data_IF_283181075276
#
_entry.id   IF_283181075276
#
_cell.length_a   1.000
_cell.length_b   1.000
_cell.length_c   1.000
_cell.angle_alpha   90.00
_cell.angle_beta   90.00
_cell.angle_gamma   90.00
#
_symmetry.space_group_name_H-M   'P 1'
#
loop_
_entity.id
_entity.type
_entity.pdbx_description
1 polymer ?
#
# COMPACT_ATOMS: atom_id res chain seq x y z
N UNK A 1 37.93 -3.40 36.87
CA UNK A 1 38.29 -3.67 35.50
C UNK A 1 37.50 -5.17 35.67
N UNK A 2 36.19 -5.11 35.45
CA UNK A 2 34.94 -6.27 35.96
C UNK A 2 34.32 -5.97 34.31
N UNK A 3 34.02 -4.83 33.70
CA UNK A 3 33.72 -4.77 32.55
C UNK A 3 34.20 -4.98 31.25
N UNK A 4 35.10 -5.06 31.25
CA UNK A 4 35.98 -5.86 29.98
C UNK A 4 36.13 -7.22 29.57
N UNK A 5 35.58 -7.76 31.12
CA UNK A 5 35.83 -9.36 30.91
C UNK A 5 33.72 -9.64 30.66
N UNK A 6 33.13 -8.89 30.93
CA UNK A 6 31.72 -9.13 30.46
C UNK A 6 31.02 -8.57 28.67
N UNK A 7 32.30 -7.78 28.42
CA UNK A 7 31.91 -7.08 27.54
C UNK A 7 31.86 -8.49 26.25
N UNK A 8 32.02 -9.57 25.58
CA UNK A 8 31.85 -10.50 25.28
C UNK A 8 30.56 -11.14 25.13
N UNK A 9 29.93 -10.89 26.33
CA UNK A 9 28.49 -11.67 26.82
C UNK A 9 27.55 -10.64 26.40
N UNK A 10 27.92 -9.27 26.59
CA UNK A 10 27.51 -8.35 26.42
C UNK A 10 27.25 -8.27 24.29
N UNK A 11 28.34 -8.13 23.75
CA UNK A 11 28.10 -8.49 22.53
C UNK A 11 27.36 -9.44 21.81
N UNK A 12 27.02 -10.81 22.15
CA UNK A 12 26.80 -11.48 21.73
C UNK A 12 24.94 -11.56 22.05
N UNK A 13 24.74 -10.56 23.37
CA UNK A 13 23.45 -10.27 23.72
C UNK A 13 23.14 -9.26 22.55
N UNK A 14 23.67 -8.35 22.81
CA UNK A 14 23.47 -7.71 21.67
C UNK A 14 23.21 -7.65 19.78
N UNK A 15 24.10 -8.50 19.26
CA UNK A 15 23.96 -9.15 18.35
C UNK A 15 22.75 -10.30 17.74
N UNK A 16 22.38 -10.52 19.11
CA UNK A 16 21.11 -11.65 19.12
C UNK A 16 19.87 -10.37 18.97
N UNK A 17 20.12 -10.03 19.83
CA UNK A 17 18.37 -8.90 19.75
C UNK A 17 18.55 -7.95 18.73
N UNK A 18 19.68 -7.39 17.93
CA UNK A 18 19.94 -6.69 16.57
C UNK A 18 19.06 -8.03 15.71
N UNK A 19 19.63 -9.10 15.06
CA UNK A 19 19.38 -9.91 14.68
C UNK A 19 17.63 -10.44 14.48
N UNK A 20 17.23 -10.21 16.04
CA UNK A 20 15.50 -10.89 16.38
C UNK A 20 14.82 -9.70 15.58
N UNK A 21 15.49 -8.09 16.11
CA UNK A 21 14.73 -7.10 15.67
C UNK A 21 14.73 -7.11 14.32
N UNK A 22 15.39 -7.20 13.89
CA UNK A 22 15.44 -7.29 11.80
C UNK A 22 14.72 -8.62 11.43
N UNK A 23 14.58 -9.17 12.09
CA UNK A 23 13.79 -10.89 11.30
C UNK A 23 12.62 -10.09 11.71
N UNK A 24 12.03 -9.53 12.86
CA UNK A 24 10.99 -9.60 12.94
C UNK A 24 10.30 -8.45 12.12
N UNK A 25 10.65 -7.43 12.02
CA UNK A 25 10.78 -5.97 11.09
C UNK A 25 10.35 -7.15 9.71
N UNK A 26 11.15 -7.61 9.47
CA UNK A 26 10.51 -8.12 7.36
C UNK A 26 9.91 -9.18 8.01
N UNK A 27 9.28 -10.03 8.64
CA UNK A 27 7.55 -10.31 9.16
C UNK A 27 6.49 -9.34 8.89
N UNK A 28 6.28 -8.73 9.43
CA UNK A 28 5.90 -6.65 9.57
C UNK A 28 5.72 -6.28 7.66
N UNK A 29 6.99 -6.36 7.32
CA UNK A 29 6.63 -5.81 5.92
C UNK A 29 5.91 -6.72 4.91
N UNK A 30 4.40 -6.57 5.15
CA UNK A 30 3.63 -6.89 4.34
C UNK A 30 3.63 -6.36 3.05
N UNK A 31 3.74 -7.17 2.03
CA UNK A 31 4.00 -6.66 0.84
C UNK A 31 2.98 -5.61 0.33
N UNK A 32 3.60 -4.17 0.41
CA UNK A 32 2.29 -3.28 0.24
C UNK A 32 1.98 -3.35 -1.44
N UNK A 33 0.94 -3.59 -2.13
CA UNK A 33 0.29 -3.52 -3.22
C UNK A 33 1.02 -2.28 -4.08
N UNK A 34 1.89 -2.65 -5.04
CA UNK A 34 2.66 -1.06 -5.43
C UNK A 34 1.30 -0.47 -6.43
N UNK A 35 0.70 0.74 -5.16
CA UNK A 35 -0.17 1.48 -5.91
C UNK A 35 0.55 2.42 -7.10
N UNK A 36 0.13 2.62 -8.26
CA UNK A 36 0.73 3.07 -9.31
C UNK A 36 0.64 4.64 -9.52
N UNK A 37 -0.74 5.27 -8.36
CA UNK A 37 -0.81 6.27 -8.50
C UNK A 37 -0.70 6.66 -7.01
N UNK A 38 -0.82 7.53 -6.72
CA UNK A 38 -1.14 8.20 -5.53
C UNK A 38 -2.45 8.75 -4.71
N UNK A 39 -3.56 8.17 -5.11
CA UNK A 39 -5.14 8.49 -4.53
C UNK A 39 -5.11 9.29 -2.84
N UNK A 40 -5.72 10.48 -3.24
CA UNK A 40 -5.87 10.86 -1.49
C UNK A 40 -7.64 10.62 -1.88
N UNK A 41 -8.51 9.99 -0.98
CA UNK A 41 -9.77 9.60 -1.08
C UNK A 41 -10.07 10.86 -0.10
N UNK A 42 -11.23 11.24 -0.21
CA UNK A 42 -12.08 12.48 0.53
C UNK A 42 -12.57 11.95 1.45
N UNK A 43 -13.84 12.61 1.99
CA UNK A 43 -14.68 11.75 3.14
C UNK A 43 -15.62 11.86 2.29
N UNK A 44 -16.48 10.30 2.34
CA UNK A 44 -17.49 9.52 1.62
C UNK A 44 -18.53 9.75 2.01
N UNK A 45 -19.44 9.94 1.18
CA UNK A 45 -20.98 9.97 1.26
C UNK A 45 -21.50 8.65 1.69
N UNK A 46 -22.55 8.06 2.70
CA UNK A 46 -22.94 7.05 2.75
C UNK A 46 -23.43 6.18 1.85
N UNK A 47 -23.88 6.46 0.46
CA UNK A 47 -23.82 6.17 -0.99
C UNK A 47 -22.20 5.62 -1.15
N UNK A 48 -21.47 6.18 -1.28
CA UNK A 48 -19.76 5.97 -1.95
C UNK A 48 -19.24 5.35 -0.94
N UNK A 49 -19.76 5.15 0.40
CA UNK A 49 -18.94 3.71 1.32
C UNK A 49 -19.72 2.46 1.28
N UNK A 50 -20.85 2.81 0.68
CA UNK A 50 -21.32 1.46 0.11
C UNK A 50 -20.74 1.05 -0.95
N UNK A 51 -20.34 1.96 -1.99
CA UNK A 51 -19.88 1.30 -3.28
C UNK A 51 -18.25 1.29 -3.24
N UNK A 52 -17.51 1.93 -1.93
CA UNK A 52 -16.56 1.22 -1.93
C UNK A 52 -16.11 -0.10 -1.28
N UNK A 53 -16.74 -0.47 -0.38
CA UNK A 53 -17.28 -2.15 0.13
C UNK A 53 -16.98 -2.86 -1.30
N UNK A 54 -18.33 -2.50 -1.67
CA UNK A 54 -18.85 -3.72 -3.45
C UNK A 54 -17.30 -3.37 -4.31
N UNK A 55 -16.53 -1.99 -4.39
CA UNK A 55 -15.21 -1.96 -5.32
C UNK A 55 -14.26 -2.94 -4.44
N UNK A 56 -14.14 -2.92 -3.06
CA UNK A 56 -12.99 -3.86 -1.95
C UNK A 56 -13.19 -5.17 -2.51
N UNK A 57 -14.25 -5.63 -2.64
CA UNK A 57 -14.95 -7.05 -2.26
C UNK A 57 -14.40 -7.63 -4.39
N UNK A 58 -14.74 -6.63 -5.17
CA UNK A 58 -14.54 -7.41 -6.79
C UNK A 58 -13.41 -6.87 -7.18
N UNK A 59 -12.73 -5.59 -6.92
CA UNK A 59 -12.54 -4.78 -8.29
C UNK A 59 -11.06 -4.09 -7.64
N UNK A 60 -10.44 -4.06 -6.72
CA UNK A 60 -9.54 -3.82 -5.84
C UNK A 60 -8.50 -5.08 -6.29
N UNK A 61 -9.13 -6.06 -6.13
CA UNK A 61 -7.98 -7.20 -6.74
C UNK A 61 -7.20 -6.82 -7.80
N UNK A 62 -7.80 -6.72 -8.94
CA UNK A 62 -6.87 -5.91 -10.17
C UNK A 62 -6.44 -4.75 -9.90
N UNK A 63 -7.23 -4.15 -9.77
CA UNK A 63 -7.59 -2.43 -9.53
C UNK A 63 -6.85 -1.25 -8.79
N UNK A 64 -6.46 -2.49 -7.36
CA UNK A 64 -5.52 -2.00 -6.66
C UNK A 64 -6.87 -1.43 -5.26
N UNK A 65 -6.02 -1.07 -4.20
CA UNK A 65 -6.89 -0.58 -3.18
C UNK A 65 -7.00 1.42 -3.78
N UNK A 66 -8.41 1.53 -3.41
CA UNK A 66 -8.77 3.03 -3.79
C UNK A 66 -8.55 3.19 -5.15
N UNK A 67 -8.66 2.48 -5.87
CA UNK A 67 -8.81 2.33 -7.37
C UNK A 67 -6.98 3.10 -8.02
N UNK A 68 -6.20 3.13 -7.21
CA UNK A 68 -4.74 3.11 -7.54
C UNK A 68 -4.09 2.74 -8.52
N UNK A 69 -4.69 1.38 -9.00
CA UNK A 69 -4.06 0.89 -10.01
C UNK A 69 -2.88 -0.59 -8.87
N UNK A 70 -3.00 -1.37 -9.99
CA UNK A 70 -1.69 -2.68 -9.68
C UNK A 70 -0.90 -3.05 -10.86
N UNK A 71 0.44 -3.99 -10.98
CA UNK A 71 0.08 -5.16 -12.23
C UNK A 71 -0.15 -5.68 -12.97
N UNK A 72 -1.57 -5.78 -12.04
CA UNK A 72 -2.23 -6.81 -12.94
C UNK A 72 -3.59 -5.81 -13.35
N UNK A 73 -4.03 -4.46 -13.44
CA UNK A 73 -4.50 -3.83 -13.97
C UNK A 73 -4.66 -2.22 -13.63
N UNK A 74 -4.93 -1.09 -14.48
CA UNK A 74 -4.48 0.31 -14.43
C UNK A 74 -5.41 1.31 -13.26
N UNK A 75 -4.71 1.87 -12.86
CA UNK A 75 -5.26 2.87 -11.81
C UNK A 75 -6.66 3.36 -12.71
N UNK A 76 -7.89 3.44 -11.83
CA UNK A 76 -9.12 3.82 -12.45
C UNK A 76 -9.43 5.71 -12.18
N UNK A 77 -8.52 5.92 -11.26
CA UNK A 77 -8.58 7.52 -10.60
C UNK A 77 -7.05 8.03 -10.98
N UNK A 78 -6.86 8.28 -12.75
CA UNK A 78 -5.63 9.22 -12.92
C UNK A 78 -5.95 10.11 -13.87
N UNK A 79 -5.51 11.56 -13.81
CA UNK A 79 -5.32 13.01 -14.56
C UNK A 79 -5.35 12.63 -15.72
N UNK A 80 -4.81 11.07 -16.51
CA UNK A 80 -5.18 11.15 -18.02
C UNK A 80 -6.67 10.99 -18.33
N UNK A 81 -7.47 10.69 -17.42
CA UNK A 81 -9.14 10.61 -17.35
C UNK A 81 -9.64 11.82 -16.93
N UNK A 82 -9.24 12.92 -16.87
CA UNK A 82 -9.75 14.32 -17.14
C UNK A 82 -10.78 14.16 -17.87
N UNK A 83 -11.83 15.23 -17.96
CA UNK A 83 -12.09 15.71 -19.13
C UNK A 83 -11.33 16.65 -19.99
N UNK A 84 -11.15 16.53 -21.24
CA UNK A 84 -10.81 17.48 -21.89
C UNK A 84 -9.14 16.89 -22.49
N UNK A 85 -8.33 15.78 -21.58
CA UNK A 85 -7.64 15.00 -22.26
C UNK A 85 -8.11 14.15 -23.41
N UNK A 86 -8.90 13.30 -23.28
CA UNK A 86 -9.67 12.77 -24.50
C UNK A 86 -11.32 13.39 -24.97
N UNK A 87 -11.49 12.71 -25.86
CA UNK A 87 -12.75 13.28 -26.68
C UNK A 87 -14.24 12.76 -25.52
N UNK A 88 -14.45 13.81 -24.86
CA UNK A 88 -15.62 13.60 -24.34
C UNK A 88 -16.48 12.67 -24.09
N UNK A 89 -16.71 12.14 -25.24
CA UNK A 89 -17.48 10.98 -25.45
C UNK A 89 -17.11 9.56 -24.71
N UNK A 90 -16.26 9.81 -24.30
CA UNK A 90 -15.26 8.18 -24.38
C UNK A 90 -15.94 8.19 -22.82
N UNK A 91 -16.39 9.10 -21.71
CA UNK A 91 -17.01 9.29 -20.53
C UNK A 91 -18.27 9.38 -20.55
N UNK A 92 -19.13 9.09 -22.03
CA UNK A 92 -20.89 9.25 -21.64
C UNK A 92 -21.20 8.62 -22.17
N UNK A 93 -20.67 7.68 -23.03
CA UNK A 93 -21.35 6.35 -23.76
C UNK A 93 -21.22 5.05 -23.17
N UNK A 94 -20.48 5.48 -22.19
CA UNK A 94 -20.16 4.13 -21.03
C UNK A 94 -21.57 3.17 -20.16
#
# INVERSE_FOLDING_TARGET
MKIFKQLPKYAVVGVILLGLVLAVSKFFDNDKPTALVDVRVPELSALATRGERAFNANCAQCHGKNAAGTDKGPALVHQIYNPGHHGDQAFVIA
#
